data_IF_363166352006
#
_entry.id   IF_363166352006
#
_cell.length_a   1.000
_cell.length_b   1.000
_cell.length_c   1.000
_cell.angle_alpha   90.00
_cell.angle_beta   90.00
_cell.angle_gamma   90.00
#
_symmetry.space_group_name_H-M   'P 1'
#
loop_
_entity.id
_entity.type
_entity.pdbx_description
1 polymer ?
#
# COMPACT_ATOMS: atom_id res chain seq x y z
N UNK A 1 -32.22 11.60 -17.21
CA UNK A 1 -30.94 10.45 -17.65
C UNK A 1 -29.90 10.80 -16.50
N UNK A 2 -30.33 10.15 -15.67
CA UNK A 2 -29.07 9.44 -14.57
C UNK A 2 -27.86 9.17 -15.18
N UNK A 3 -26.57 9.79 -15.23
CA UNK A 3 -25.19 9.67 -15.52
C UNK A 3 -24.59 9.09 -14.78
N UNK A 4 -24.78 7.60 -14.83
CA UNK A 4 -23.77 7.04 -14.23
C UNK A 4 -22.19 7.34 -14.40
N UNK A 5 -21.84 8.13 -13.00
CA UNK A 5 -20.40 7.94 -13.08
C UNK A 5 -19.70 6.41 -12.42
N UNK A 6 -19.08 6.58 -13.75
CA UNK A 6 -18.58 5.25 -13.16
C UNK A 6 -16.78 6.40 -12.78
N UNK A 7 -16.98 5.15 -11.20
CA UNK A 7 -15.81 5.70 -10.87
C UNK A 7 -14.38 5.16 -11.02
N UNK A 8 -13.67 5.71 -11.73
CA UNK A 8 -12.76 5.55 -12.28
C UNK A 8 -11.97 4.33 -11.39
N UNK A 9 -11.54 3.35 -11.91
CA UNK A 9 -10.15 2.48 -11.20
C UNK A 9 -8.82 3.42 -11.43
N UNK A 10 -8.53 4.10 -10.26
CA UNK A 10 -7.07 4.52 -9.74
C UNK A 10 -6.32 4.03 -8.78
N UNK A 11 -6.83 3.82 -7.61
CA UNK A 11 -6.52 3.26 -6.68
C UNK A 11 -6.18 1.76 -6.34
N UNK A 12 -5.46 1.33 -5.89
CA UNK A 12 -5.18 -0.48 -4.92
C UNK A 12 -4.67 -0.31 -4.02
N UNK A 13 -5.30 -0.96 -3.07
CA UNK A 13 -4.80 -0.52 -1.89
C UNK A 13 -4.30 -2.51 -1.44
N UNK A 14 -2.88 -2.40 -1.40
CA UNK A 14 -2.04 -3.87 -0.98
C UNK A 14 -1.89 -3.95 0.30
N UNK A 15 -2.21 -5.08 0.97
CA UNK A 15 -2.24 -5.69 2.09
C UNK A 15 -1.28 -7.10 2.16
N UNK A 16 -0.19 -6.76 3.13
CA UNK A 16 0.53 -8.00 3.25
C UNK A 16 0.96 -8.04 5.29
N UNK A 17 0.55 -9.05 5.76
CA UNK A 17 1.55 -9.35 6.92
C UNK A 17 2.94 -9.08 7.38
N UNK A 18 3.37 -9.19 8.46
CA UNK A 18 4.37 -8.32 9.26
C UNK A 18 6.01 -9.31 8.22
N UNK A 19 5.71 -10.08 8.37
CA UNK A 19 6.31 -11.37 8.08
C UNK A 19 6.42 -11.76 6.91
N UNK A 20 7.53 -12.07 5.83
CA UNK A 20 7.58 -13.35 4.83
C UNK A 20 8.89 -13.80 4.43
N UNK A 21 9.57 -14.06 5.87
CA UNK A 21 10.84 -14.49 6.38
C UNK A 21 11.09 -15.88 5.62
N UNK A 22 10.04 -16.83 4.82
CA UNK A 22 10.17 -17.92 4.53
C UNK A 22 10.29 -17.98 3.07
N UNK A 23 9.57 -17.04 2.43
CA UNK A 23 8.99 -17.16 0.79
C UNK A 23 9.93 -15.96 0.43
N UNK A 24 11.40 -15.38 -0.12
CA UNK A 24 11.92 -15.02 -0.83
C UNK A 24 11.35 -15.19 -2.36
N UNK A 25 10.65 -15.42 -2.62
CA UNK A 25 9.91 -15.61 -3.96
C UNK A 25 8.91 -15.07 -3.98
N UNK A 26 8.46 -14.63 -2.94
CA UNK A 26 7.07 -13.54 -2.94
C UNK A 26 7.53 -12.22 -2.98
N UNK A 27 8.79 -11.94 -2.80
CA UNK A 27 9.45 -10.53 -2.80
C UNK A 27 9.34 -10.09 -4.53
N UNK A 28 9.75 -10.81 -5.32
CA UNK A 28 9.85 -10.85 -6.85
C UNK A 28 8.50 -10.99 -7.46
N UNK A 29 7.49 -11.50 -6.90
CA UNK A 29 6.15 -11.09 -7.49
C UNK A 29 5.40 -9.80 -6.73
N UNK A 30 6.17 -9.27 -5.93
CA UNK A 30 5.69 -8.10 -5.08
C UNK A 30 6.05 -7.37 -5.59
N UNK A 31 7.71 -7.01 -6.45
CA UNK A 31 8.07 -6.33 -7.29
C UNK A 31 7.25 -6.20 -8.74
N UNK A 32 6.95 -7.35 -9.01
CA UNK A 32 6.37 -7.47 -10.57
C UNK A 32 5.06 -6.92 -10.23
N UNK A 33 4.53 -7.22 -9.33
CA UNK A 33 2.92 -6.26 -9.44
C UNK A 33 2.84 -5.28 -9.12
N UNK A 34 4.18 -4.82 -8.39
CA UNK A 34 4.21 -3.19 -8.31
C UNK A 34 4.45 -2.68 -9.32
N UNK A 35 5.06 -2.65 -10.63
CA UNK A 35 5.84 -2.77 -11.92
C UNK A 35 4.33 -2.81 -12.66
N UNK A 36 2.91 -3.95 -12.57
CA UNK A 36 2.59 -3.91 -13.96
C UNK A 36 1.23 -2.34 -13.33
N UNK A 37 0.91 -2.83 -11.95
CA UNK A 37 -0.08 -1.31 -10.75
C UNK A 37 0.90 0.05 -11.46
N UNK A 38 1.92 0.20 -11.86
CA UNK A 38 2.54 1.56 -12.06
C UNK A 38 2.71 1.91 -13.73
N UNK A 39 2.80 0.69 -14.38
CA UNK A 39 2.49 0.44 -15.46
C UNK A 39 1.24 0.95 -16.50
N UNK A 40 -0.05 0.45 -15.68
CA UNK A 40 -1.23 1.19 -15.85
C UNK A 40 -1.59 2.50 -15.67
N UNK A 41 -0.85 3.12 -14.93
CA UNK A 41 -0.55 4.58 -14.25
C UNK A 41 -1.94 4.48 -13.42
N UNK A 42 -1.74 2.95 -12.33
CA UNK A 42 -2.23 3.37 -11.06
C UNK A 42 -2.02 3.70 -10.04
N UNK A 43 -2.15 3.85 -8.06
CA UNK A 43 -1.67 4.72 -7.39
C UNK A 43 -1.74 3.77 -6.25
N UNK A 44 -1.29 3.76 -5.23
CA UNK A 44 -1.06 2.49 -4.32
C UNK A 44 -1.79 3.04 -2.96
N UNK A 45 -2.43 2.52 -2.13
CA UNK A 45 -2.61 3.00 -0.44
C UNK A 45 -2.12 1.24 -0.20
N UNK A 46 -1.57 1.57 1.11
CA UNK A 46 -0.96 0.83 1.73
C UNK A 46 -0.88 0.90 3.79
N UNK A 47 -0.57 0.09 4.38
CA UNK A 47 -0.87 0.54 5.79
C UNK A 47 0.86 0.78 6.11
N UNK A 48 1.57 1.85 5.34
CA UNK A 48 2.23 2.81 5.97
C UNK A 48 3.42 2.40 6.48
N UNK A 49 3.85 1.11 6.65
CA UNK A 49 5.08 -0.17 6.78
C UNK A 49 6.33 -0.06 6.45
N UNK A 50 6.94 -0.35 7.16
CA UNK A 50 8.64 -1.11 6.33
C UNK A 50 8.76 -2.14 6.43
N UNK A 51 7.54 -2.69 6.82
CA UNK A 51 7.46 -4.32 6.97
C UNK A 51 6.95 -5.13 5.88
N UNK A 52 6.96 -6.42 6.10
CA UNK A 52 6.05 -7.41 4.93
C UNK A 52 6.54 -6.87 3.45
N UNK A 53 5.57 -7.43 2.66
CA UNK A 53 5.55 -7.58 1.56
C UNK A 53 5.10 -6.02 0.27
N UNK A 54 4.36 -5.57 1.07
CA UNK A 54 4.07 -4.17 0.54
C UNK A 54 4.69 -3.10 0.67
N UNK A 55 5.35 -3.13 1.02
CA UNK A 55 7.01 -2.38 1.26
C UNK A 55 7.66 -2.39 -0.39
N UNK A 56 7.69 -3.57 -0.79
CA UNK A 56 8.23 -3.86 -1.96
C UNK A 56 7.79 -3.45 -3.53
N UNK A 57 6.04 -3.60 -3.37
CA UNK A 57 5.32 -2.56 -3.59
C UNK A 57 4.97 -1.09 -3.93
N UNK A 58 5.40 -0.91 -2.96
CA UNK A 58 5.13 0.64 -2.78
C UNK A 58 6.37 1.29 -3.25
N UNK A 59 7.51 0.67 -3.45
CA UNK A 59 9.01 0.89 -3.92
C UNK A 59 8.65 0.62 -5.26
N UNK A 60 8.71 -0.35 -5.92
CA UNK A 60 8.12 -0.41 -7.26
C UNK A 60 7.64 0.37 -7.98
N UNK A 61 6.23 0.72 -7.21
CA UNK A 61 5.34 2.02 -8.03
C UNK A 61 5.88 3.54 -7.63
N UNK A 62 6.57 3.70 -6.65
CA UNK A 62 7.18 4.86 -6.18
C UNK A 62 8.47 5.22 -7.54
N UNK A 63 9.27 4.39 -7.66
CA UNK A 63 10.51 4.63 -8.57
C UNK A 63 9.72 4.70 -9.79
N UNK A 64 8.78 4.46 -10.27
CA UNK A 64 8.03 4.43 -11.37
C UNK A 64 7.45 6.08 -11.54
N UNK A 65 6.79 7.01 -10.34
CA UNK A 65 6.45 8.50 -10.69
C UNK A 65 5.19 8.12 -10.43
N UNK A 66 4.31 7.18 -10.00
CA UNK A 66 3.03 7.12 -9.62
C UNK A 66 3.84 7.38 -7.89
N UNK A 67 1.70 7.47 -7.51
CA UNK A 67 1.35 8.00 -6.10
C UNK A 67 1.45 7.04 -5.46
N UNK A 68 2.26 7.23 -3.88
CA UNK A 68 1.93 5.71 -2.83
C UNK A 68 1.13 6.71 -1.62
N UNK A 69 0.30 6.04 -1.29
CA UNK A 69 -0.15 6.45 -0.12
C UNK A 69 0.31 5.48 1.05
N UNK A 70 0.69 5.85 2.11
CA UNK A 70 0.80 4.86 3.64
C UNK A 70 -0.35 5.32 4.31
N UNK A 71 -0.64 4.81 5.01
CA UNK A 71 -2.11 5.26 5.94
C UNK A 71 -1.62 4.30 7.46
N UNK A 72 -0.78 5.43 8.32
CA UNK A 72 -0.05 4.81 9.36
C UNK A 72 -0.72 5.39 10.93
N UNK A 73 -1.05 4.52 12.01
CA UNK A 73 -1.46 4.88 12.76
C UNK A 73 -0.28 5.98 14.07
N UNK A 74 -0.49 6.89 14.20
CA UNK A 74 0.56 8.00 15.33
C UNK A 74 1.13 6.83 15.89
N UNK A 75 0.49 6.02 16.59
CA UNK A 75 0.97 5.02 17.76
C UNK A 75 1.99 4.21 16.91
N UNK A 76 2.33 3.63 15.99
CA UNK A 76 2.95 2.76 15.35
C UNK A 76 4.22 3.30 14.91
N UNK A 77 4.37 5.15 14.62
CA UNK A 77 5.52 6.14 14.35
C UNK A 77 6.73 5.82 14.99
N UNK A 78 6.72 5.64 16.80
CA UNK A 78 7.86 5.42 17.36
C UNK A 78 8.08 4.08 17.46
N UNK A 79 7.76 3.06 16.76
CA UNK A 79 8.24 1.96 16.54
C UNK A 79 9.30 1.46 15.35
N UNK A 80 9.34 2.43 14.42
CA UNK A 80 10.43 2.61 13.57
C UNK A 80 9.79 1.98 12.49
N UNK A 81 8.74 1.75 12.44
CA UNK A 81 8.14 1.04 11.04
C UNK A 81 7.71 2.19 9.65
N UNK A 82 8.49 3.26 9.91
CA UNK A 82 8.21 3.70 8.83
C UNK A 82 9.74 3.37 7.69
N UNK A 83 9.71 3.80 6.73
CA UNK A 83 10.84 3.89 5.79
C UNK A 83 11.53 5.06 6.09
N UNK A 84 12.65 4.92 6.03
CA UNK A 84 13.83 6.24 5.72
C UNK A 84 15.01 5.57 4.25
N UNK A 85 15.18 6.80 3.63
CA UNK A 85 13.96 7.75 3.12
C UNK A 85 12.71 7.40 3.10
N UNK A 86 11.57 7.92 3.38
CA UNK A 86 10.28 7.93 2.98
C UNK A 86 9.61 7.98 1.44
N UNK A 87 8.79 6.84 1.64
CA UNK A 87 8.62 6.64 0.23
C UNK A 87 6.85 6.62 -0.35
N UNK A 88 6.68 7.62 -0.87
CA UNK A 88 5.48 8.64 -1.47
C UNK A 88 4.96 9.53 -0.01
N UNK A 89 3.36 9.47 0.05
CA UNK A 89 3.10 10.25 0.56
C UNK A 89 2.35 9.46 2.74
N UNK A 90 2.40 10.28 3.34
CA UNK A 90 1.86 9.50 4.90
C UNK A 90 0.29 10.37 4.94
N UNK A 91 -0.34 9.52 5.91
CA UNK A 91 -1.78 10.19 6.36
C UNK A 91 -1.71 9.15 7.71
N UNK A 92 -1.68 10.51 8.63
CA UNK A 92 -1.81 9.81 10.20
C UNK A 92 -3.00 9.63 10.90
N UNK A 93 -2.88 9.12 11.09
CA UNK A 93 -4.41 8.55 11.80
C UNK A 93 -4.43 8.07 13.08
N UNK A 94 -5.37 8.14 13.91
CA UNK A 94 -5.33 8.20 15.23
C UNK A 94 -5.72 7.01 15.90
N UNK A 95 -6.27 5.60 15.26
CA UNK A 95 -6.71 4.46 15.48
C UNK A 95 -6.63 3.56 14.34
N UNK A 96 -6.70 2.47 15.02
CA UNK A 96 -6.69 0.92 13.94
C UNK A 96 -8.21 1.31 12.89
N UNK A 97 -9.27 1.82 13.47
CA UNK A 97 -10.71 1.29 12.94
C UNK A 97 -10.20 2.98 11.87
N UNK A 98 -10.11 4.02 12.26
CA UNK A 98 -9.71 5.17 11.30
C UNK A 98 -8.76 4.81 10.46
N UNK A 99 -7.55 4.14 10.55
CA UNK A 99 -6.81 3.33 9.81
C UNK A 99 -7.45 2.48 8.34
N UNK A 100 -8.38 1.59 9.05
CA UNK A 100 -8.93 0.85 8.25
C UNK A 100 -10.06 1.50 6.96
N UNK A 101 -10.96 2.65 7.95
CA UNK A 101 -11.72 3.32 7.13
C UNK A 101 -10.80 4.12 6.44
N UNK A 102 -10.01 4.42 6.46
CA UNK A 102 -9.03 5.61 5.24
C UNK A 102 -8.64 4.73 4.28
N UNK A 103 -8.20 3.54 4.32
CA UNK A 103 -7.81 2.24 3.24
C UNK A 103 -8.47 1.80 2.69
N UNK A 104 -9.71 1.60 3.06
CA UNK A 104 -11.58 1.72 2.19
C UNK A 104 -11.58 3.13 1.66
N UNK A 105 -11.50 4.09 2.09
CA UNK A 105 -12.21 5.13 1.07
C UNK A 105 -11.21 5.55 0.18
N UNK A 106 -10.06 5.40 0.37
CA UNK A 106 -9.15 5.75 -0.63
C UNK A 106 -8.51 5.07 -1.78
N UNK A 107 -9.16 3.15 -1.70
CA UNK A 107 -9.30 2.50 -2.47
C UNK A 107 -10.29 2.16 -3.49
N UNK A 108 -9.89 1.69 -4.60
CA UNK A 108 -10.86 1.11 -5.55
C UNK A 108 -10.83 -0.66 -5.26
N UNK A 109 -10.07 -1.42 -5.09
CA UNK A 109 -9.88 -2.30 -5.20
C UNK A 109 -8.77 -2.81 -3.94
N UNK A 110 -8.72 -4.00 -3.63
CA UNK A 110 -7.99 -4.52 -2.64
C UNK A 110 -6.78 -5.76 -2.64
N UNK A 111 -5.55 -6.04 -2.52
CA UNK A 111 -4.97 -7.02 -3.18
C UNK A 111 -4.38 -7.48 -1.83
N UNK A 112 -4.21 -8.60 -1.48
CA UNK A 112 -4.13 -9.70 -0.40
C UNK A 112 -2.76 -10.48 -0.64
N UNK A 113 -1.65 -9.83 -0.08
CA UNK A 113 -0.21 -10.43 -0.42
C UNK A 113 -0.15 -11.43 1.06
N UNK A 114 0.86 -12.71 0.05
CA UNK A 114 0.90 -13.82 1.70
C UNK A 114 1.85 -13.09 2.77
N UNK A 115 1.34 -13.40 3.60
CA UNK A 115 2.23 -13.20 5.10
C UNK A 115 1.59 -13.64 5.96
N UNK A 116 2.67 -13.81 7.22
CA UNK A 116 1.93 -14.04 8.72
C UNK A 116 1.40 -12.94 9.37
N UNK A 117 0.75 -13.13 10.36
CA UNK A 117 0.51 -11.90 11.29
C UNK A 117 1.81 -11.46 12.13
#
# INVERSE_FOLDING_TARGET
MTTSSSRQFKNICALSGFHYGKYKEFVQAAVDLGRVIAERKLHLVYGGGDCGLSKFVSKAIFIRGNQVLGIIPQALKPLGCLSNPLIGEELDVSSIEERISEMLNHADAFIFLPGDL
#
